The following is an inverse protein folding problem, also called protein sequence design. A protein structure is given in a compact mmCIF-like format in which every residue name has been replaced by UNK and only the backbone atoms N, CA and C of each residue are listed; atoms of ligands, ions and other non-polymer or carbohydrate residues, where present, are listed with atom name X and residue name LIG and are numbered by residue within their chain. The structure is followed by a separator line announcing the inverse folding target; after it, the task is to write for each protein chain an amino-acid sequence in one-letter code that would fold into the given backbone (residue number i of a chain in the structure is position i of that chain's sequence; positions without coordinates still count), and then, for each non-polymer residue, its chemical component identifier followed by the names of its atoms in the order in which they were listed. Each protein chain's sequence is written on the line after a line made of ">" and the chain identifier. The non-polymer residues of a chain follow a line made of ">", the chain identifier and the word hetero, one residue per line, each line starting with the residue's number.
data_IF_020981044692
#
_entry.id   IF_020981044692
#
_cell.length_a   1.000
_cell.length_b   1.000
_cell.length_c   1.000
_cell.angle_alpha   90.00
_cell.angle_beta   90.00
_cell.angle_gamma   90.00
#
_symmetry.space_group_name_H-M   'P 1'
#
loop_
_entity.id
_entity.type
_entity.pdbx_description
1 polymer ?
#
# COMPACT_ATOMS: atom_id res chain seq x y z
N UNK A 1 -4.04 -23.74 -5.02
CA UNK A 1 -4.17 -22.54 -5.47
C UNK A 1 -2.59 -22.18 -5.21
N UNK A 2 -2.18 -21.62 -6.37
CA UNK A 2 -1.43 -20.63 -6.55
C UNK A 2 -1.74 -19.22 -6.32
N UNK A 3 -0.57 -18.77 -5.57
CA UNK A 3 -0.62 -17.07 -5.37
C UNK A 3 0.60 -16.49 -5.77
N UNK A 4 0.82 -15.44 -7.28
CA UNK A 4 2.00 -14.98 -7.07
C UNK A 4 2.04 -13.91 -6.42
N UNK A 5 3.28 -13.34 -6.18
CA UNK A 5 2.96 -11.59 -4.91
C UNK A 5 4.63 -11.27 -5.89
N UNK A 6 4.13 -10.27 -6.38
CA UNK A 6 5.20 -9.22 -6.87
C UNK A 6 5.77 -8.15 -5.82
N UNK A 7 6.58 -7.42 -5.92
CA UNK A 7 7.61 -6.81 -4.66
C UNK A 7 7.53 -7.65 -3.30
N UNK A 8 7.86 -8.83 -3.13
CA UNK A 8 7.57 -9.94 -2.05
C UNK A 8 8.80 -9.56 -0.93
N UNK A 9 9.84 -8.34 -1.14
CA UNK A 9 10.74 -8.24 -0.08
C UNK A 9 10.45 -6.71 0.92
N UNK A 10 9.25 -6.19 -0.16
CA UNK A 10 8.84 -4.81 0.63
C UNK A 10 7.46 -5.19 2.07
N UNK A 11 7.22 -4.48 2.21
CA UNK A 11 6.49 -4.21 3.99
C UNK A 11 5.57 -5.22 3.34
N UNK A 12 4.51 -5.04 2.53
CA UNK A 12 3.45 -5.21 2.32
C UNK A 12 3.42 -7.09 1.82
N UNK A 13 4.34 -7.06 0.89
CA UNK A 13 4.65 -8.26 0.37
C UNK A 13 5.66 -9.37 1.59
N UNK A 14 5.85 -9.19 2.26
CA UNK A 14 6.42 -9.60 2.96
C UNK A 14 5.37 -10.16 4.30
N UNK A 15 4.11 -9.12 4.30
CA UNK A 15 3.54 -9.79 5.70
C UNK A 15 2.36 -10.71 4.92
N UNK A 16 2.18 -10.39 3.71
CA UNK A 16 1.32 -11.73 2.58
C UNK A 16 2.23 -12.77 2.88
N UNK A 17 2.93 -13.07 2.54
CA UNK A 17 3.82 -14.36 2.75
C UNK A 17 3.77 -14.43 4.33
N UNK A 18 3.88 -14.35 4.75
CA UNK A 18 3.72 -14.77 6.67
C UNK A 18 2.23 -14.88 7.05
N UNK A 19 1.47 -13.97 7.14
CA UNK A 19 -0.08 -14.16 6.81
C UNK A 19 -0.21 -15.97 6.19
N UNK A 20 0.03 -15.81 4.81
CA UNK A 20 -0.12 -16.94 4.24
C UNK A 20 0.28 -18.60 4.80
N UNK A 21 1.28 -18.43 5.41
CA UNK A 21 2.52 -19.48 5.81
C UNK A 21 1.32 -19.80 7.26
N UNK A 22 1.34 -18.92 7.75
CA UNK A 22 0.76 -18.98 9.32
C UNK A 22 -1.09 -19.14 9.06
N UNK A 23 -1.65 -18.91 8.03
CA UNK A 23 -3.39 -18.80 8.26
C UNK A 23 -4.10 -17.78 9.16
N UNK A 24 -2.94 -17.18 9.42
CA UNK A 24 -3.51 -15.31 10.51
C UNK A 24 -2.83 -14.64 10.50
N UNK A 25 -3.95 -13.46 10.60
CA UNK A 25 -3.14 -11.89 10.60
C UNK A 25 -3.10 -11.26 12.44
N UNK A 26 -2.80 -10.42 12.23
CA UNK A 26 -3.87 -9.79 13.40
C UNK A 26 -4.61 -9.53 13.87
N UNK A 27 -5.65 -8.94 12.82
CA UNK A 27 -6.93 -8.91 12.78
C UNK A 27 -7.92 -10.46 12.96
N UNK A 28 -6.98 -11.39 12.75
CA UNK A 28 -8.09 -12.65 12.94
C UNK A 28 -7.39 -13.74 11.69
N UNK A 29 -8.18 -15.20 11.60
CA UNK A 29 -8.04 -16.10 10.88
C UNK A 29 -8.31 -15.58 9.22
N UNK A 30 -7.06 -15.87 8.55
CA UNK A 30 -7.37 -16.33 6.89
C UNK A 30 -8.45 -16.96 6.20
N UNK A 31 -9.03 -16.76 5.34
CA UNK A 31 -10.25 -17.51 4.61
C UNK A 31 -9.31 -19.08 4.24
N UNK A 32 -9.88 -19.81 4.55
CA UNK A 32 -9.71 -21.47 4.24
C UNK A 32 -9.34 -21.73 2.92
N UNK A 33 -9.37 -21.70 1.98
CA UNK A 33 -9.25 -21.53 0.78
C UNK A 33 -7.84 -21.39 0.54
N UNK A 34 -7.28 -20.94 1.65
CA UNK A 34 -5.41 -20.45 1.23
C UNK A 34 -4.58 -21.68 1.97
N UNK A 35 -5.65 -22.72 2.72
CA UNK A 35 -4.81 -23.84 2.82
C UNK A 35 -4.24 -24.38 2.16
N UNK A 36 -2.73 -24.50 2.37
CA UNK A 36 -1.90 -25.25 1.43
C UNK A 36 -1.53 -24.80 -0.10
N UNK A 37 -1.98 -23.42 0.46
CA UNK A 37 -1.64 -22.30 -1.12
C UNK A 37 0.03 -22.47 -1.39
N UNK A 38 0.32 -22.47 -2.65
CA UNK A 38 1.56 -22.47 -3.29
C UNK A 38 1.82 -20.83 -3.12
N UNK A 39 2.80 -20.62 -2.78
CA UNK A 39 3.53 -19.49 -3.04
C UNK A 39 4.14 -18.92 -3.99
N UNK A 40 4.11 -18.60 -5.07
CA UNK A 40 5.18 -17.58 -6.05
C UNK A 40 5.43 -16.20 -5.42
N UNK A 41 6.82 -16.03 -4.81
CA UNK A 41 6.91 -14.85 -4.30
C UNK A 41 8.01 -14.54 -5.33
N UNK A 42 7.92 -13.37 -5.90
CA UNK A 42 8.96 -12.70 -6.65
C UNK A 42 9.30 -11.01 -6.69
N UNK A 43 10.33 -10.53 -6.45
CA UNK A 43 11.28 -9.19 -6.32
C UNK A 43 11.87 -8.86 -7.88
N UNK A 44 12.64 -7.77 -8.05
CA UNK A 44 13.16 -6.93 -9.47
C UNK A 44 14.39 -8.18 -9.54
N UNK A 45 14.84 -8.51 -8.33
CA UNK A 45 16.04 -9.69 -8.73
C UNK A 45 15.77 -10.81 -9.22
N UNK A 46 14.35 -11.18 -9.90
CA UNK A 46 13.84 -12.32 -10.07
C UNK A 46 13.05 -12.19 -11.07
N UNK A 47 12.14 -11.03 -10.84
CA UNK A 47 11.25 -10.58 -12.44
C UNK A 47 11.59 -9.48 -12.29
N UNK A 48 11.94 -8.92 -13.36
CA UNK A 48 12.04 -7.28 -13.60
C UNK A 48 9.97 -7.08 -14.13
N UNK A 49 9.11 -6.62 -13.68
CA UNK A 49 8.11 -6.22 -14.16
C UNK A 49 7.28 -5.20 -15.33
N UNK A 50 8.61 -4.86 -15.59
CA UNK A 50 8.97 -3.81 -16.78
C UNK A 50 9.10 -4.37 -18.10
N UNK A 51 9.72 -5.68 -18.27
CA UNK A 51 10.27 -6.46 -19.06
C UNK A 51 8.61 -7.45 -19.63
N UNK A 52 8.22 -6.91 -20.61
CA UNK A 52 6.71 -7.38 -21.41
C UNK A 52 7.14 -9.42 -21.33
N UNK A 53 7.97 -9.46 -21.74
CA UNK A 53 8.20 -11.04 -22.26
C UNK A 53 8.75 -12.13 -21.59
N UNK A 54 9.31 -11.52 -20.45
CA UNK A 54 9.87 -12.08 -19.19
C UNK A 54 8.88 -12.35 -18.38
N UNK A 55 7.97 -11.15 -17.98
CA UNK A 55 6.85 -11.18 -17.41
C UNK A 55 5.36 -12.78 -18.06
N UNK A 56 5.37 -11.93 -19.61
CA UNK A 56 4.84 -13.29 -19.91
C UNK A 56 4.64 -14.90 -19.84
N UNK A 57 6.03 -14.79 -20.08
CA UNK A 57 6.58 -16.62 -19.90
C UNK A 57 6.73 -16.95 -18.46
N UNK A 58 7.18 -15.84 -17.88
CA UNK A 58 6.56 -16.66 -15.86
C UNK A 58 5.48 -16.70 -15.62
N UNK A 59 4.33 -15.92 -15.81
CA UNK A 59 3.48 -15.91 -15.52
C UNK A 59 2.87 -17.30 -16.07
N UNK A 60 3.04 -17.17 -17.62
CA UNK A 60 2.46 -18.31 -17.83
C UNK A 60 3.18 -19.89 -17.81
N UNK A 61 4.46 -20.01 -17.28
CA UNK A 61 4.92 -21.21 -16.88
C UNK A 61 4.60 -21.28 -15.40
N UNK A 62 4.15 -20.29 -14.34
CA UNK A 62 3.34 -20.72 -13.17
C UNK A 62 2.60 -20.99 -12.81
N UNK A 63 1.60 -20.31 -14.00
CA UNK A 63 0.13 -20.54 -13.87
C UNK A 63 -0.84 -19.92 -12.69
N UNK A 64 -0.28 -18.86 -12.08
CA UNK A 64 -0.90 -18.52 -10.85
C UNK A 64 -2.56 -18.31 -10.91
N UNK A 65 -3.56 -18.39 -9.51
CA UNK A 65 -4.64 -18.32 -9.31
C UNK A 65 -5.15 -17.13 -9.27
N UNK A 66 -3.79 -16.36 -8.59
CA UNK A 66 -4.17 -15.04 -8.18
C UNK A 66 -3.01 -14.07 -8.52
N UNK A 67 -2.65 -12.88 -8.25
CA UNK A 67 -1.55 -12.24 -9.02
C UNK A 67 -1.75 -11.04 -7.81
N UNK A 68 -0.88 -10.99 -6.59
CA UNK A 68 -1.05 -9.42 -5.74
C UNK A 68 0.26 -8.93 -6.19
N UNK A 69 -0.27 -7.80 -6.63
CA UNK A 69 0.94 -6.82 -7.16
C UNK A 69 1.22 -6.03 -6.24
N UNK A 70 2.46 -5.71 -5.47
CA UNK A 70 2.96 -5.13 -4.64
C UNK A 70 4.05 -4.38 -4.85
N UNK A 71 4.63 -4.57 -6.32
CA UNK A 71 5.74 -3.94 -6.83
C UNK A 71 5.29 -2.63 -7.28
N UNK A 72 6.27 -1.31 -6.47
CA UNK A 72 6.11 0.06 -7.31
C UNK A 72 7.21 0.83 -6.80
N UNK A 73 7.11 1.70 -7.83
CA UNK A 73 8.27 3.21 -7.23
C UNK A 73 7.57 4.02 -6.15
N UNK A 74 8.15 3.70 -5.07
CA UNK A 74 6.93 4.64 -4.13
C UNK A 74 7.66 5.86 -3.65
N UNK A 75 9.00 6.00 -4.07
CA UNK A 75 9.84 6.79 -3.54
C UNK A 75 9.21 8.63 -4.14
N UNK A 76 8.35 8.87 -3.67
CA UNK A 76 7.69 10.51 -4.43
C UNK A 76 7.95 11.33 -5.06
N UNK A 77 9.62 11.66 -4.48
CA UNK A 77 10.91 12.71 -4.83
C UNK A 77 11.17 11.78 -5.82
N UNK A 78 11.82 10.75 -5.94
CA UNK A 78 12.28 10.26 -6.74
C UNK A 78 11.48 9.88 -7.93
N UNK A 79 10.32 9.95 -8.03
CA UNK A 79 9.05 9.91 -9.37
C UNK A 79 9.47 11.08 -9.82
N UNK A 80 9.80 12.55 -9.50
CA UNK A 80 9.52 13.65 -10.40
C UNK A 80 11.22 13.48 -10.30
N UNK A 81 12.42 13.08 -10.54
CA UNK A 81 13.39 13.05 -11.00
C UNK A 81 13.77 11.73 -12.33
N UNK A 82 13.14 10.85 -11.69
CA UNK A 82 13.05 9.73 -12.89
C UNK A 82 11.48 9.16 -12.94
N UNK A 83 10.80 10.23 -13.58
CA UNK A 83 9.72 10.10 -14.39
C UNK A 83 9.28 9.05 -15.61
N UNK A 84 10.33 8.73 -16.21
CA UNK A 84 10.35 7.63 -17.42
C UNK A 84 10.67 6.42 -16.27
N UNK A 85 11.00 5.71 -15.09
CA UNK A 85 11.35 4.85 -14.23
C UNK A 85 10.13 5.00 -13.59
N UNK A 86 9.91 5.84 -13.03
CA UNK A 86 8.29 5.83 -12.74
C UNK A 86 7.04 5.05 -13.25
N UNK A 87 6.93 5.88 -14.37
CA UNK A 87 5.89 5.13 -15.57
C UNK A 87 6.48 3.81 -15.83
N UNK A 88 7.36 3.61 -16.37
CA UNK A 88 7.60 2.24 -16.49
C UNK A 88 7.30 1.34 -15.11
N UNK A 89 7.42 1.66 -14.32
CA UNK A 89 7.11 0.31 -13.16
C UNK A 89 5.99 0.43 -12.44
N UNK A 90 5.38 1.68 -12.32
CA UNK A 90 3.95 1.83 -11.66
C UNK A 90 2.90 1.75 -12.87
N UNK A 91 3.02 2.21 -14.16
CA UNK A 91 2.09 1.77 -15.31
C UNK A 91 2.40 0.73 -16.20
N UNK A 92 3.50 0.67 -17.03
CA UNK A 92 3.53 -0.20 -17.60
C UNK A 92 3.61 -1.84 -17.33
N UNK A 93 4.79 -1.90 -16.20
CA UNK A 93 4.65 -2.98 -15.42
C UNK A 93 3.51 -3.47 -14.83
N UNK A 94 2.26 -2.67 -14.77
CA UNK A 94 1.04 -2.90 -14.30
C UNK A 94 0.63 -3.65 -15.39
N UNK A 95 0.84 -3.22 -16.37
CA UNK A 95 -0.12 -3.38 -17.68
C UNK A 95 0.34 -4.44 -18.32
N UNK A 96 1.74 -4.68 -18.16
CA UNK A 96 2.37 -6.32 -18.45
C UNK A 96 1.89 -7.75 -17.39
N UNK A 97 1.51 -7.26 -16.07
CA UNK A 97 0.99 -8.14 -15.07
C UNK A 97 -0.77 -8.43 -15.39
N UNK A 98 -1.07 -7.38 -15.35
CA UNK A 98 -2.45 -7.52 -15.93
C UNK A 98 -2.80 -8.45 -17.27
N UNK A 99 -1.97 -8.19 -18.49
CA UNK A 99 -2.34 -8.94 -19.53
C UNK A 99 -2.19 -10.36 -19.58
N UNK A 100 -0.62 -10.46 -18.47
CA UNK A 100 -0.59 -11.96 -18.35
C UNK A 100 -1.00 -12.63 -17.37
N UNK A 101 -1.62 -11.81 -16.33
CA UNK A 101 -2.88 -12.62 -15.34
C UNK A 101 -4.26 -12.92 -15.57
N UNK A 102 -4.29 -11.99 -17.84
CA UNK A 102 -5.36 -12.44 -18.08
C UNK A 102 -5.53 -13.71 -18.27
N UNK A 103 -4.56 -13.70 -19.77
CA UNK A 103 -4.08 -14.97 -20.79
C UNK A 103 -3.77 -16.28 -19.50
N UNK A 104 -3.73 -15.85 -18.56
CA UNK A 104 -4.01 -17.49 -17.54
C UNK A 104 -4.90 -17.61 -16.56
N UNK A 105 -6.47 -16.84 -17.19
CA UNK A 105 -7.25 -16.66 -16.20
C UNK A 105 -7.04 -16.18 -14.70
N UNK A 106 -5.85 -15.79 -14.19
CA UNK A 106 -5.82 -15.59 -12.94
C UNK A 106 -6.75 -13.90 -12.39
N UNK A 107 -6.62 -13.75 -11.15
CA UNK A 107 -7.65 -12.59 -10.50
C UNK A 107 -6.24 -12.03 -10.35
N UNK A 108 -6.59 -10.49 -10.08
CA UNK A 108 -5.52 -9.42 -10.28
C UNK A 108 -5.65 -8.56 -8.96
N UNK A 109 -4.64 -8.03 -8.22
CA UNK A 109 -5.07 -7.38 -7.20
C UNK A 109 -4.01 -6.42 -7.42
N UNK A 110 -4.20 -5.26 -7.70
CA UNK A 110 -2.92 -4.09 -7.68
C UNK A 110 -3.35 -3.17 -6.36
N UNK A 111 -2.21 -3.14 -5.93
CA UNK A 111 -1.98 -2.06 -4.34
C UNK A 111 -1.78 -1.02 -5.01
N UNK A 112 -2.50 0.35 -5.07
CA UNK A 112 -2.30 1.88 -5.68
C UNK A 112 -2.33 2.71 -4.39
N UNK A 113 -2.67 3.94 -4.22
CA UNK A 113 -2.30 5.21 -3.37
C UNK A 113 -3.35 6.22 -3.34
N UNK A 114 -3.43 7.03 -2.40
CA UNK A 114 -4.16 7.97 -2.27
C UNK A 114 -3.49 8.86 -3.24
N UNK A 115 -2.21 9.42 -3.58
CA UNK A 115 -1.66 10.21 -4.26
C UNK A 115 -2.57 10.19 -5.41
N UNK A 116 -3.58 9.26 -5.69
CA UNK A 116 -3.94 9.09 -7.04
C UNK A 116 -5.40 10.95 -7.32
N UNK A 117 -5.97 11.03 -6.29
CA UNK A 117 -6.62 11.94 -5.53
C UNK A 117 -5.92 13.07 -5.80
N UNK A 118 -6.71 14.79 -5.84
CA UNK A 118 -6.34 15.84 -5.95
C UNK A 118 -5.39 16.46 -4.90
N UNK A 119 -5.82 15.14 -3.14
CA UNK A 119 -4.81 15.91 -2.39
C UNK A 119 -5.73 17.07 -1.46
N UNK A 120 -6.72 18.01 -2.20
CA UNK A 120 -7.12 19.63 -1.38
C UNK A 120 -8.62 19.05 -1.09
N UNK A 121 -9.14 17.60 -1.01
CA UNK A 121 -10.48 17.47 0.09
C UNK A 121 -10.79 17.94 1.23
N UNK A 122 -12.17 18.35 1.72
CA UNK A 122 -12.70 18.07 3.08
C UNK A 122 -13.43 17.07 4.21
N UNK A 123 -13.74 16.25 2.90
CA UNK A 123 -13.62 15.08 3.50
C UNK A 123 -13.10 13.89 2.94
N UNK A 124 -13.01 12.44 3.17
CA UNK A 124 -12.62 11.56 3.02
C UNK A 124 -12.86 11.14 1.70
N UNK A 125 -12.01 10.67 0.62
CA UNK A 125 -12.26 10.57 -0.50
C UNK A 125 -12.49 9.38 -0.92
N UNK A 126 -13.68 8.72 -1.25
CA UNK A 126 -14.19 7.87 -1.46
C UNK A 126 -13.68 6.66 -3.03
N UNK A 127 -14.10 6.03 -2.99
CA UNK A 127 -13.94 5.03 -4.29
C UNK A 127 -14.52 5.47 -5.96
N UNK A 128 -15.72 6.66 -5.59
CA UNK A 128 -16.20 6.98 -7.16
C UNK A 128 -16.09 8.51 -6.95
N UNK A 129 -14.82 9.27 -5.96
CA UNK A 129 -14.95 10.21 -6.38
C UNK A 129 -13.71 10.57 -7.38
N UNK A 130 -13.84 11.37 -8.12
CA UNK A 130 -12.81 11.58 -9.36
C UNK A 130 -11.39 11.65 -8.75
N UNK A 131 -10.36 10.82 -9.45
CA UNK A 131 -8.99 10.87 -9.39
C UNK A 131 -8.55 12.04 -10.56
N UNK A 132 -7.34 12.93 -9.77
CA UNK A 132 -6.82 13.98 -10.39
C UNK A 132 -5.14 13.98 -9.66
N UNK A 133 -4.11 13.03 -10.13
CA UNK A 133 -3.12 13.22 -9.41
C UNK A 133 -2.44 14.65 -9.52
N UNK A 134 -1.79 15.21 -8.90
CA UNK A 134 -0.86 16.21 -8.65
C UNK A 134 0.94 16.01 -8.22
N UNK A 135 1.40 15.05 -8.22
CA UNK A 135 2.66 13.91 -8.75
C UNK A 135 2.91 13.20 -9.67
N UNK A 136 4.19 12.72 -9.51
CA UNK A 136 4.34 12.08 -10.79
C UNK A 136 4.12 10.37 -10.46
N UNK A 137 4.61 10.21 -9.14
CA UNK A 137 4.04 9.13 -7.94
C UNK A 137 2.30 8.94 -8.57
N UNK A 138 1.83 9.94 -8.11
CA UNK A 138 0.32 9.75 -8.27
C UNK A 138 -0.20 9.54 -9.62
N UNK A 139 0.10 10.53 -10.60
CA UNK A 139 -0.15 10.02 -12.18
C UNK A 139 0.26 8.59 -12.27
N UNK A 140 1.23 8.43 -12.15
CA UNK A 140 2.05 6.86 -12.96
C UNK A 140 1.42 5.88 -12.24
N UNK A 141 1.23 6.00 -10.66
CA UNK A 141 -0.27 4.85 -10.49
C UNK A 141 -1.45 4.79 -10.87
N UNK A 142 -2.20 6.28 -11.10
CA UNK A 142 -3.11 6.28 -11.61
C UNK A 142 -3.34 5.97 -13.13
N UNK A 143 -2.11 5.51 -13.80
CA UNK A 143 -2.26 5.19 -15.47
C UNK A 143 -2.24 3.67 -14.65
N UNK A 144 -1.15 3.09 -14.39
CA UNK A 144 -1.50 2.03 -13.92
C UNK A 144 -2.64 1.15 -13.36
N UNK A 145 -3.49 1.86 -12.70
CA UNK A 145 -5.02 1.68 -12.07
C UNK A 145 -5.77 1.22 -13.52
N UNK A 146 -5.38 2.22 -14.62
CA UNK A 146 -6.13 2.52 -15.81
C UNK A 146 -5.95 1.15 -16.53
N UNK A 147 -4.86 0.97 -16.73
CA UNK A 147 -4.27 -0.69 -17.29
C UNK A 147 -4.65 -1.44 -16.51
N UNK A 148 -4.29 -2.18 -15.46
CA UNK A 148 -4.87 -3.03 -14.85
C UNK A 148 -6.49 -3.36 -14.98
N UNK A 149 -7.52 -2.12 -15.07
CA UNK A 149 -8.64 -2.53 -15.36
C UNK A 149 -9.34 -2.63 -16.87
N UNK A 150 -8.11 -2.46 -17.93
CA UNK A 150 -8.48 -2.10 -19.22
C UNK A 150 -8.04 -3.60 -19.69
N UNK A 151 -6.74 -4.31 -18.82
CA UNK A 151 -6.23 -5.42 -19.44
C UNK A 151 -6.83 -6.58 -18.96
N UNK A 152 -7.60 -6.70 -17.44
CA UNK A 152 -7.58 -8.12 -17.31
C UNK A 152 -9.36 -7.21 -16.41
N UNK A 153 -10.21 -7.51 -16.56
CA UNK A 153 -11.35 -7.97 -16.22
C UNK A 153 -11.70 -8.85 -14.52
N UNK A 154 -11.01 -9.57 -13.99
CA UNK A 154 -10.86 -9.71 -12.84
C UNK A 154 -10.23 -8.98 -11.87
N UNK A 155 -10.31 -7.65 -12.19
CA UNK A 155 -9.18 -7.00 -11.08
C UNK A 155 -9.69 -6.26 -9.61
N UNK A 156 -8.89 -6.49 -9.03
CA UNK A 156 -9.14 -5.39 -7.57
C UNK A 156 -7.89 -4.32 -7.76
N UNK A 157 -8.38 -3.44 -7.57
CA UNK A 157 -7.63 -1.77 -7.73
C UNK A 157 -7.95 -1.73 -5.79
N UNK A 158 -6.87 -1.89 -5.49
CA UNK A 158 -7.04 -1.39 -3.55
C UNK A 158 -6.07 0.09 -3.75
N UNK A 159 -6.56 0.94 -2.97
CA UNK A 159 -6.16 2.09 -3.00
C UNK A 159 -5.48 2.34 -1.29
N UNK A 160 -4.57 2.67 -0.97
CA UNK A 160 -3.83 2.69 0.73
C UNK A 160 -3.28 3.58 0.85
N UNK A 161 -2.65 4.03 2.09
CA UNK A 161 -2.27 5.53 2.32
C UNK A 161 -0.91 4.81 3.85
N UNK A 162 -0.08 5.62 3.92
CA UNK A 162 0.42 5.89 4.77
C UNK A 162 1.42 4.64 5.84
N UNK A 163 1.43 3.82 4.41
CA UNK A 163 2.01 2.37 4.79
C UNK A 163 3.13 1.92 5.88
N UNK A 164 3.00 0.81 7.00
CA UNK A 164 3.73 0.78 8.24
C UNK A 164 3.77 -0.97 8.14
N UNK A 165 4.88 -1.64 8.42
CA UNK A 165 4.65 -2.32 8.23
C UNK A 165 6.10 -3.39 9.36
N UNK A 166 6.10 -4.37 9.19
CA UNK A 166 7.58 -5.04 10.41
C UNK A 166 8.96 -5.11 9.32
N UNK A 167 9.05 -4.82 8.20
CA UNK A 167 10.42 -5.30 7.00
C UNK A 167 10.14 -4.06 6.61
N UNK A 168 11.29 -3.30 6.49
CA UNK A 168 11.68 -1.97 5.41
C UNK A 168 11.93 -0.76 6.01
N UNK A 169 11.90 0.24 5.34
CA UNK A 169 11.92 1.13 5.93
C UNK A 169 10.75 2.13 5.53
N UNK A 170 10.02 3.13 7.01
CA UNK A 170 8.55 3.69 7.23
C UNK A 170 8.83 4.66 8.47
N UNK A 171 7.61 5.28 8.02
CA UNK A 171 7.60 6.25 9.31
C UNK A 171 7.40 6.59 10.37
N UNK A 172 7.05 5.10 10.69
CA UNK A 172 7.26 4.55 12.18
C UNK A 172 8.84 4.70 12.84
N UNK A 173 9.49 3.36 12.20
CA UNK A 173 10.51 3.49 11.82
C UNK A 173 11.33 4.59 12.09
N UNK A 174 11.26 5.67 11.08
CA UNK A 174 12.00 6.95 10.49
C UNK A 174 11.81 7.94 12.38
N UNK A 175 10.86 8.30 12.65
CA UNK A 175 10.31 9.11 14.11
C UNK A 175 11.48 8.32 15.01
N UNK A 176 11.06 6.77 15.42
CA UNK A 176 11.54 6.53 16.19
C UNK A 176 13.45 6.62 16.44
N UNK A 177 13.98 6.29 15.10
CA UNK A 177 15.26 6.31 15.20
C UNK A 177 15.76 7.96 15.01
N UNK A 178 14.92 8.96 14.63
CA UNK A 178 15.37 9.94 14.41
C UNK A 178 15.07 10.73 15.79
N UNK A 179 14.41 10.64 16.67
CA UNK A 179 14.50 10.84 18.73
C UNK A 179 15.06 10.33 18.87
N UNK A 180 15.63 8.95 18.69
CA UNK A 180 16.76 8.33 19.43
C UNK A 180 18.33 9.08 19.44
N UNK A 181 18.50 9.43 17.90
CA UNK A 181 19.63 10.11 17.63
C UNK A 181 19.92 11.48 18.03
N UNK A 182 18.74 12.27 17.76
CA UNK A 182 18.85 13.63 17.77
C UNK A 182 18.07 14.46 18.97
N UNK A 183 17.57 13.76 19.62
CA UNK A 183 16.54 13.75 21.02
C UNK A 183 14.85 14.21 20.44
N UNK A 184 14.96 14.36 19.20
CA UNK A 184 13.58 15.62 19.03
C UNK A 184 13.61 15.10 17.73
N UNK A 185 12.22 15.53 16.66
CA UNK A 185 11.92 15.55 15.68
C UNK A 185 11.03 16.46 15.68
N UNK A 186 10.83 17.46 14.19
CA UNK A 186 10.05 18.41 13.47
C UNK A 186 9.65 17.59 12.60
N UNK A 187 8.10 17.72 12.26
CA UNK A 187 7.09 16.93 11.61
C UNK A 187 5.55 18.14 10.79
N UNK A 188 5.75 17.76 9.86
CA UNK A 188 4.48 18.67 9.21
C UNK A 188 3.40 18.89 9.96
N UNK A 189 2.20 19.46 10.24
CA UNK A 189 0.72 19.21 10.63
C UNK A 189 0.02 19.69 9.84
N UNK A 190 0.13 19.80 8.60
CA UNK A 190 -1.04 20.67 7.83
C UNK A 190 -0.93 19.36 6.39
N UNK A 191 -0.85 18.28 6.44
CA UNK A 191 -0.88 16.94 6.20
C UNK A 191 -1.86 15.47 6.53
N UNK A 192 -3.23 15.66 5.85
CA UNK A 192 -3.68 14.84 6.91
C UNK A 192 -3.85 13.59 5.79
N UNK A 193 -3.96 12.36 6.81
CA UNK A 193 -4.71 10.90 6.18
C UNK A 193 -4.81 9.85 6.89
N UNK A 194 -4.60 8.59 6.47
CA UNK A 194 -4.88 7.81 7.41
C UNK A 194 -3.56 6.55 7.44
N UNK A 195 -3.19 6.66 9.06
CA UNK A 195 -1.96 5.40 8.76
C UNK A 195 -2.67 4.21 8.63
N UNK A 196 -1.92 2.73 7.85
CA UNK A 196 -2.04 2.29 7.52
C UNK A 196 -1.54 0.59 7.72
N UNK A 197 -1.73 0.01 8.85
CA UNK A 197 -0.68 -1.23 8.71
C UNK A 197 -0.37 -2.33 7.84
N UNK A 198 0.56 -2.81 6.98
CA UNK A 198 0.38 -3.90 6.27
C UNK A 198 -0.09 -5.05 6.97
N UNK A 199 -0.23 -5.55 7.83
CA UNK A 199 -1.02 -7.11 7.84
C UNK A 199 -2.34 -6.71 8.38
N UNK A 200 -3.06 -5.48 8.37
CA UNK A 200 -4.53 -5.34 8.31
C UNK A 200 -4.74 -4.95 6.88
N UNK A 201 -3.54 -4.36 5.68
CA UNK A 201 -4.14 -4.52 4.24
C UNK A 201 -3.99 -5.64 3.82
N UNK A 202 -3.02 -6.26 4.42
CA UNK A 202 -2.78 -7.98 3.59
C UNK A 202 -3.75 -8.57 3.74
N UNK A 203 -4.48 -8.58 4.96
CA UNK A 203 -5.44 -9.53 5.65
C UNK A 203 -6.63 -9.28 4.34
N UNK A 204 -7.31 -8.16 4.09
CA UNK A 204 -8.44 -7.12 3.10
C UNK A 204 -8.14 -7.51 1.92
N UNK A 205 -6.33 -7.70 1.52
CA UNK A 205 -6.21 -8.27 0.26
C UNK A 205 -6.66 -10.12 -0.05
N UNK A 206 -6.58 -10.67 0.81
CA UNK A 206 -6.59 -12.13 0.85
C UNK A 206 -8.65 -12.36 1.11
N UNK A 207 -9.02 -11.21 1.76
CA UNK A 207 -10.18 -11.61 1.86
C UNK A 207 -11.29 -10.87 0.23
N UNK A 208 -10.53 -10.04 -0.35
CA UNK A 208 -10.52 -9.48 -1.66
C UNK A 208 -10.44 -10.93 -2.58
N UNK A 209 -9.25 -11.51 -2.32
CA UNK A 209 -8.59 -12.72 -3.56
C UNK A 209 -10.17 -13.72 -3.62
N UNK A 210 -10.58 -14.07 -2.65
CA UNK A 210 -11.56 -15.31 -2.53
C UNK A 210 -12.87 -14.79 -3.58
N UNK A 211 -13.11 -13.58 -3.60
CA UNK A 211 -14.66 -13.23 -3.94
C UNK A 211 -14.56 -12.83 -5.29
N UNK A 212 -15.19 -13.27 -6.61
CA UNK A 212 -15.70 -12.27 -7.57
C UNK A 212 -16.21 -10.73 -7.62
N UNK A 213 -16.15 -9.98 -6.52
CA UNK A 213 -16.48 -8.48 -6.67
C UNK A 213 -15.65 -7.41 -6.98
N UNK A 214 -15.00 -8.30 -8.03
CA UNK A 214 -13.79 -6.98 -8.69
C UNK A 214 -14.07 -5.53 -9.02
N UNK A 215 -13.24 -4.48 -8.75
CA UNK A 215 -13.57 -3.28 -8.98
C UNK A 215 -12.27 -2.42 -7.95
N UNK A 216 -12.74 -1.30 -7.82
CA UNK A 216 -11.62 -0.30 -6.88
C UNK A 216 -12.10 -0.31 -5.34
N UNK A 217 -11.09 -0.26 -4.36
CA UNK A 217 -11.81 -0.50 -3.14
C UNK A 217 -10.67 0.64 -2.74
N UNK A 218 -11.30 1.12 -1.35
CA UNK A 218 -10.35 1.49 -0.26
C UNK A 218 -9.83 0.57 0.73
N UNK A 219 -8.51 0.72 1.43
CA UNK A 219 -8.09 -0.24 2.14
C UNK A 219 -7.09 0.68 3.49
N UNK A 220 -7.79 1.38 4.10
CA UNK A 220 -6.82 2.06 4.86
C UNK A 220 -6.90 1.56 6.50
N UNK A 221 -6.16 2.54 7.52
CA UNK A 221 -6.68 2.27 8.81
C UNK A 221 -7.68 3.06 9.04
N UNK A 222 -9.05 3.01 9.79
CA UNK A 222 -9.92 3.42 10.32
C UNK A 222 -9.41 4.89 11.22
N UNK A 223 -10.19 5.87 10.73
CA UNK A 223 -9.63 7.42 11.33
C UNK A 223 -8.60 7.93 10.91
N UNK A 224 -8.30 9.62 11.12
CA UNK A 224 -7.47 10.67 10.23
C UNK A 224 -6.42 11.29 10.90
N UNK A 225 -5.56 11.57 10.83
CA UNK A 225 -4.21 11.87 11.90
C UNK A 225 -3.76 13.17 10.72
N UNK A 226 -2.87 14.27 11.20
CA UNK A 226 -1.99 14.70 10.53
C UNK A 226 -0.55 13.66 11.13
N UNK A 227 0.52 14.19 10.24
CA UNK A 227 1.97 13.24 10.22
C UNK A 227 2.09 13.82 11.82
N UNK A 228 1.97 15.13 12.02
CA UNK A 228 2.81 15.46 13.51
C UNK A 228 1.69 14.73 14.09
N UNK A 229 0.50 15.10 14.28
CA UNK A 229 -0.38 13.70 15.35
C UNK A 229 0.26 12.06 15.15
N UNK A 230 0.57 11.29 13.91
CA UNK A 230 1.00 10.20 14.26
C UNK A 230 2.36 10.35 14.52
N UNK A 231 3.33 11.07 14.52
CA UNK A 231 4.99 11.24 14.60
C UNK A 231 4.33 11.45 16.41
N UNK A 232 3.17 12.13 17.03
CA UNK A 232 3.67 12.45 18.70
C UNK A 232 2.64 11.26 19.23
N UNK A 233 2.16 10.20 18.10
CA UNK A 233 1.62 9.09 18.82
C UNK A 233 2.60 8.23 19.04
N UNK A 234 3.58 8.04 18.04
CA UNK A 234 4.72 6.73 18.37
C UNK A 234 6.08 7.62 18.60
N UNK A 235 6.07 8.79 18.98
CA UNK A 235 6.90 9.11 20.90
C UNK A 235 6.32 8.71 21.80
N UNK A 236 4.67 9.15 22.13
CA UNK A 236 4.44 8.41 22.96
C UNK A 236 4.40 6.70 23.30
N UNK A 237 3.95 6.21 22.74
CA UNK A 237 4.13 4.53 22.68
C UNK A 237 5.56 4.56 22.75
N UNK A 238 5.91 4.87 22.72
CA UNK A 238 7.93 4.68 22.63
C UNK A 238 8.05 4.59 23.36
N UNK A 239 7.62 5.46 24.49
CA UNK A 239 8.51 6.21 25.68
C UNK A 239 8.92 7.46 25.95
N UNK A 240 9.21 8.12 24.82
CA UNK A 240 10.11 9.43 24.32
C UNK A 240 9.53 10.50 24.72
N UNK A 241 7.97 10.25 25.40
CA UNK A 241 7.49 11.89 25.75
C UNK A 241 7.50 12.71 24.40
N UNK A 242 7.11 14.63 25.07
CA UNK A 242 6.65 15.44 24.38
C UNK A 242 8.27 16.19 22.92
N UNK A 243 8.59 15.56 22.44
CA UNK A 243 10.02 15.49 21.67
C UNK A 243 9.45 15.79 19.82
N UNK A 244 8.08 15.50 19.54
CA UNK A 244 7.78 16.03 18.46
C UNK A 244 7.06 17.81 18.19
N UNK A 245 7.89 18.25 17.61
CA UNK A 245 7.66 19.74 17.16
C UNK A 245 7.24 20.07 15.64
N UNK A 246 5.71 20.58 15.55
CA UNK A 246 5.06 21.18 14.71
C UNK A 246 5.97 21.81 13.66
N UNK A 247 5.66 22.42 12.45
CA UNK A 247 5.51 22.66 11.48
C UNK A 247 5.01 22.70 10.02
N UNK A 248 4.88 23.55 9.27
CA UNK A 248 4.07 23.43 8.33
C UNK A 248 4.73 22.70 7.27
N UNK A 249 4.11 22.74 5.78
CA UNK A 249 4.94 21.95 4.66
C UNK A 249 5.55 23.28 3.67
N UNK A 250 5.18 24.55 4.19
CA UNK A 250 6.07 25.75 2.92
C UNK A 250 7.41 25.31 3.98
N UNK A 251 7.49 25.21 5.61
CA UNK A 251 8.95 25.57 6.02
C UNK A 251 9.35 24.20 6.52
N UNK A 252 8.80 23.25 5.70
CA UNK A 252 9.70 22.12 5.60
C UNK A 252 10.00 21.66 4.18
N UNK A 253 9.50 22.37 3.15
CA UNK A 253 10.56 22.53 1.67
C UNK A 253 10.36 21.07 1.33
N UNK A 254 9.74 20.62 1.23
CA UNK A 254 9.45 19.06 0.41
C UNK A 254 9.24 19.60 -1.58
N UNK A 255 10.94 18.30 -2.05
CA UNK A 255 11.03 18.74 -3.42
C UNK A 255 9.49 18.87 -4.38
N UNK A 256 8.98 17.54 -3.76
CA UNK A 256 7.33 17.35 -4.34
C UNK A 256 6.30 17.96 -3.49
N UNK A 257 5.40 18.42 -3.88
CA UNK A 257 4.22 18.87 -3.43
C UNK A 257 3.03 17.63 -2.80
N UNK A 258 2.86 17.57 -1.83
CA UNK A 258 2.18 16.72 -1.05
C UNK A 258 0.78 17.10 -0.93
N UNK A 259 -0.17 16.16 -0.54
CA UNK A 259 -1.85 16.33 -0.73
C UNK A 259 -1.91 17.15 0.98
N UNK A 260 -2.58 18.16 1.03
CA UNK A 260 -2.98 18.71 1.90
C UNK A 260 -3.79 17.75 3.20
N UNK A 261 -5.08 16.73 2.11
CA UNK A 261 -5.79 16.02 2.51
C UNK A 261 -5.62 15.06 1.78
N UNK A 262 -5.15 13.88 2.17
CA UNK A 262 -5.72 12.28 1.37
C UNK A 262 -6.39 11.55 2.09
N UNK A 263 -7.01 11.75 3.30
CA UNK A 263 -7.84 11.04 3.84
C UNK A 263 -8.66 9.81 3.32
N UNK A 264 -8.88 8.41 2.65
CA UNK A 264 -9.91 7.80 2.48
C UNK A 264 -10.57 7.14 3.06
N UNK A 265 -12.11 6.84 2.37
CA UNK A 265 -13.17 5.66 3.41
C UNK A 265 -13.04 4.33 2.80
N UNK A 266 -13.22 3.81 3.64
CA UNK A 266 -13.15 1.96 2.93
C UNK A 266 -14.80 2.03 2.89
N UNK A 267 -14.96 2.62 1.69
CA UNK A 267 -16.64 2.40 1.52
C UNK A 267 -16.84 0.89 0.71
N UNK A 268 -15.63 0.51 0.00
CA UNK A 268 -16.64 -0.28 -1.04
C UNK A 268 -15.77 -1.90 0.23
N UNK A 269 -14.97 -1.57 0.53
CA UNK A 269 -14.78 -3.10 1.70
C UNK A 269 -16.46 -3.03 2.68
N UNK A 270 -16.81 -1.98 2.91
CA UNK A 270 -18.11 -2.26 3.87
C UNK A 270 -19.34 -2.57 3.23
N UNK A 271 -19.31 -2.19 1.94
CA UNK A 271 -20.24 -3.23 1.12
C UNK A 271 -20.06 -4.29 0.69
N UNK A 272 -18.81 -4.64 0.51
CA UNK A 272 -18.43 -5.98 -0.43
C UNK A 272 -17.93 -7.44 0.90
N UNK A 273 -16.49 -7.26 1.50
CA UNK A 273 -16.34 -8.00 2.51
C UNK A 273 -15.93 -8.11 3.94
N UNK A 274 -16.85 -6.80 4.03
CA UNK A 274 -16.41 -6.05 5.69
C UNK A 274 -15.24 -5.63 5.31
N UNK A 275 -15.24 -4.31 6.42
CA UNK A 275 -14.47 -3.16 6.65
C UNK A 275 -13.84 -3.88 8.30
N UNK A 276 -12.92 -4.40 8.52
CA UNK A 276 -12.42 -4.75 9.87
C UNK A 276 -11.30 -4.36 9.93
N UNK A 277 -10.31 -3.06 8.88
CA UNK A 277 -9.34 -2.13 9.58
C UNK A 277 -9.31 -1.49 10.74
N UNK A 278 -8.39 -1.31 11.54
CA UNK A 278 -8.47 -1.37 13.12
C UNK A 278 -8.43 0.31 13.12
N UNK A 279 -8.96 0.97 14.18
CA UNK A 279 -8.22 2.22 14.14
C UNK A 279 -6.94 2.09 14.14
N UNK A 280 -6.58 3.06 13.93
CA UNK A 280 -5.11 3.68 13.30
C UNK A 280 -4.06 3.69 15.18
N UNK A 281 -4.27 4.91 15.92
CA UNK A 281 -3.92 3.78 17.14
C UNK A 281 -3.93 3.04 17.78
N UNK A 282 -4.54 2.03 17.46
CA UNK A 282 -4.88 0.45 17.92
C UNK A 282 -3.85 -0.47 17.14
N UNK A 283 -4.03 -0.02 16.19
CA UNK A 283 -3.03 -0.77 15.01
C UNK A 283 -1.47 -0.51 15.19
N UNK A 284 -1.54 1.01 15.58
CA UNK A 284 -0.45 1.42 15.93
C UNK A 284 0.20 0.76 17.54
N UNK A 285 -0.39 1.16 18.60
CA UNK A 285 0.02 0.26 19.56
C UNK A 285 0.56 -1.04 19.46
N UNK A 286 -0.37 -2.19 18.77
CA UNK A 286 0.09 -3.58 18.22
C UNK A 286 1.29 -3.50 18.08
N UNK A 287 1.16 -2.65 17.18
CA UNK A 287 3.19 -2.57 16.23
C UNK A 287 3.87 -2.27 16.64
N UNK A 288 3.97 -0.94 17.72
CA UNK A 288 5.43 -0.75 18.36
C UNK A 288 5.60 -1.84 19.56
N UNK A 289 4.15 -2.59 20.05
CA UNK A 289 5.11 -3.50 21.00
C UNK A 289 5.66 -4.38 20.38
N UNK A 290 5.43 -4.94 19.42
CA UNK A 290 5.71 -5.82 18.46
C UNK A 290 7.19 -5.78 17.60
N UNK A 291 7.42 -4.18 17.36
CA UNK A 291 8.18 -4.31 16.05
C UNK A 291 9.71 -3.98 16.85
N UNK A 292 10.97 -5.03 16.47
CA UNK A 292 11.98 -4.78 16.85
C UNK A 292 12.24 -3.31 16.41
N UNK A 293 13.70 -3.24 17.43
CA UNK A 293 14.33 -1.51 16.92
C UNK A 293 15.55 -1.79 16.22
#
# INVERSE_FOLDING_TARGET
>A
MKIMITGCHGQLGNELQSILKSMKSEIGPIPEQYRGAEICAVDIDTLDITDTLAVTEFVKSENPDIIINCAAMTNVDGCETMQDVAYKVNAAGVRNLARAAKAVNAKFIHVSTDYVFAGNGTKPYTEWDIINPQSVYGASKALGEKYALAFNDKTFIVCTSWLYGYIGKNFVKTVRRVIREKGSITVVNDQRGNPTNANDLAHHLLLLGITEEYGIYHCTGEGECSWYEFACEIARLSGFGDVVKPCTSDEYKSPTKRPEYSSLENLGLKCSVGNFMRDWKAALKDYINKVED
#
